data_IF_822877085263
#
_entry.id   IF_822877085263
#
_cell.length_a   1.000
_cell.length_b   1.000
_cell.length_c   1.000
_cell.angle_alpha   90.00
_cell.angle_beta   90.00
_cell.angle_gamma   90.00
#
_symmetry.space_group_name_H-M   'P 1'
#
loop_
_entity.id
_entity.type
_entity.pdbx_description
1 polymer ?
#
# COMPACT_ATOMS: atom_id res chain seq x y z
N UNK A 1 -17.42 11.13 2.19
CA UNK A 1 -16.73 9.99 2.38
C UNK A 1 -17.46 8.56 2.44
N UNK A 2 -17.34 7.02 2.45
CA UNK A 2 -17.36 5.98 1.85
C UNK A 2 -18.68 5.49 3.09
N UNK A 3 -18.69 6.02 4.12
CA UNK A 3 -19.25 5.69 5.52
C UNK A 3 -19.08 4.15 6.15
N UNK A 4 -18.06 3.64 5.48
CA UNK A 4 -17.64 2.19 5.89
C UNK A 4 -16.72 2.63 6.78
N UNK A 5 -16.35 1.79 7.45
CA UNK A 5 -15.06 1.45 8.29
C UNK A 5 -14.29 0.17 7.78
N UNK A 6 -13.13 0.57 7.71
CA UNK A 6 -11.99 -0.49 7.41
C UNK A 6 -10.59 -1.00 8.10
N UNK A 7 -9.99 -1.73 8.02
CA UNK A 7 -8.94 -1.80 8.85
C UNK A 7 -7.81 -2.04 7.38
N UNK A 8 -6.38 -1.52 7.81
CA UNK A 8 -5.73 -1.92 6.79
C UNK A 8 -4.64 -3.16 7.22
N UNK A 9 -4.94 -3.91 6.68
CA UNK A 9 -4.62 -5.36 6.56
C UNK A 9 -3.30 -5.47 6.32
N UNK A 10 -2.73 -4.60 4.83
CA UNK A 10 -1.67 -4.93 4.56
C UNK A 10 -0.98 -3.87 3.51
N UNK A 11 0.14 -2.88 3.25
CA UNK A 11 0.76 -2.24 2.80
C UNK A 11 1.43 -3.09 1.47
N UNK A 12 1.41 -2.71 0.56
CA UNK A 12 1.95 -3.42 -1.49
C UNK A 12 2.89 -2.00 -1.68
N UNK A 13 3.95 -2.68 -2.31
CA UNK A 13 4.93 -1.89 -2.77
C UNK A 13 5.23 -2.79 -4.26
N UNK A 14 6.30 -2.27 -5.02
CA UNK A 14 6.82 -2.57 -6.28
C UNK A 14 7.47 -4.20 -5.76
N UNK A 15 7.81 -4.93 -6.59
CA UNK A 15 7.94 -6.52 -6.13
C UNK A 15 9.61 -6.06 -6.49
N UNK A 16 10.06 -6.93 -5.94
CA UNK A 16 11.95 -7.81 -6.22
C UNK A 16 12.55 -7.50 -7.29
N UNK A 17 12.17 -7.39 -8.16
CA UNK A 17 12.72 -7.42 -9.51
C UNK A 17 12.54 -5.87 -10.35
N UNK A 18 11.61 -5.01 -9.07
CA UNK A 18 11.47 -3.66 -9.44
C UNK A 18 12.34 -2.91 -7.98
N UNK A 19 13.58 -2.98 -8.24
CA UNK A 19 14.15 -2.28 -6.85
C UNK A 19 14.98 -0.81 -6.81
N UNK A 20 14.48 -0.31 -5.76
CA UNK A 20 14.54 0.91 -5.67
C UNK A 20 15.77 1.40 -4.92
N UNK A 21 16.51 2.38 -5.38
CA UNK A 21 17.91 3.02 -5.02
C UNK A 21 17.67 3.56 -3.20
N UNK A 22 18.56 3.14 -2.77
CA UNK A 22 18.07 4.08 -1.27
C UNK A 22 18.52 6.00 -1.43
N UNK A 23 19.28 5.98 -2.41
CA UNK A 23 19.84 7.58 -2.98
C UNK A 23 18.45 8.29 -3.49
N UNK A 24 17.50 7.42 -4.40
CA UNK A 24 16.53 7.78 -5.08
C UNK A 24 15.10 7.63 -4.67
N UNK A 25 15.00 7.79 -3.21
CA UNK A 25 13.24 6.99 -2.60
C UNK A 25 12.08 7.28 -3.46
N UNK A 26 12.16 8.51 -4.27
CA UNK A 26 11.13 8.62 -5.47
C UNK A 26 10.76 7.81 -6.16
N UNK A 27 11.73 6.69 -6.85
CA UNK A 27 11.65 5.46 -7.21
C UNK A 27 10.79 4.81 -6.99
N UNK A 28 10.07 4.72 -4.94
CA UNK A 28 9.19 3.92 -4.30
C UNK A 28 7.77 4.70 -5.18
N UNK A 29 7.56 4.45 -6.26
CA UNK A 29 6.09 4.84 -6.79
C UNK A 29 5.23 4.48 -6.75
N UNK A 30 5.14 2.95 -6.65
CA UNK A 30 3.77 2.09 -7.10
C UNK A 30 3.37 2.00 -5.03
N UNK A 31 2.17 2.09 -4.95
CA UNK A 31 1.61 2.09 -3.47
C UNK A 31 0.35 1.42 -3.75
N UNK A 32 0.15 0.26 -2.68
CA UNK A 32 -1.13 -0.21 -2.78
C UNK A 32 -1.86 -0.49 -1.18
N UNK A 33 -3.13 -0.68 -1.19
CA UNK A 33 -3.44 -1.27 0.52
C UNK A 33 -4.36 -2.08 0.28
N UNK A 34 -3.99 -3.64 1.24
CA UNK A 34 -5.31 -4.31 1.73
C UNK A 34 -6.09 -3.51 2.78
N UNK A 35 -7.43 -3.17 2.24
CA UNK A 35 -8.19 -3.20 2.91
C UNK A 35 -9.14 -4.13 3.40
N UNK A 36 -9.61 -4.20 4.57
CA UNK A 36 -11.00 -5.43 5.32
C UNK A 36 -11.79 -4.22 5.63
N UNK A 37 -13.05 -4.49 5.39
CA UNK A 37 -14.33 -3.89 5.53
C UNK A 37 -14.73 -4.35 6.83
N UNK A 38 -14.93 -3.23 8.12
CA UNK A 38 -14.93 -4.05 9.31
C UNK A 38 -17.08 -4.13 9.11
N UNK A 39 -17.12 -5.40 9.30
CA UNK A 39 -18.40 -5.33 9.34
C UNK A 39 -19.10 -5.85 11.15
N UNK A 40 -20.54 -5.03 11.23
CA UNK A 40 -20.77 -4.89 12.35
C UNK A 40 -21.49 -5.77 12.77
#
# INVERSE_FOLDING_TARGET
DAGVSCTIEGRFQAAADHPVLLEFPEGEYLKGLLLARRRA
#
